data_IF_371428375075
#
_entry.id   IF_371428375075
#
_cell.length_a   1.000
_cell.length_b   1.000
_cell.length_c   1.000
_cell.angle_alpha   90.00
_cell.angle_beta   90.00
_cell.angle_gamma   90.00
#
_symmetry.space_group_name_H-M   'P 1'
#
loop_
_entity.id
_entity.type
_entity.pdbx_description
1 polymer ?
#
# COMPACT_ATOMS: atom_id res chain seq x y z
N UNK A 1 9.40 4.17 11.40
CA UNK A 1 10.17 4.52 9.96
C UNK A 1 8.95 3.98 8.68
N UNK A 2 9.37 4.88 7.71
CA UNK A 2 8.97 4.65 6.55
C UNK A 2 9.42 4.90 5.46
N UNK A 3 9.30 4.15 4.26
CA UNK A 3 10.34 3.88 2.77
C UNK A 3 9.51 3.46 2.22
N UNK A 4 9.92 4.00 1.35
CA UNK A 4 9.12 3.93 -0.62
C UNK A 4 10.23 2.71 -1.57
N UNK A 5 9.39 1.66 -2.07
CA UNK A 5 10.26 0.96 -2.52
C UNK A 5 10.00 0.77 -3.86
N UNK A 6 8.99 1.36 -4.53
CA UNK A 6 8.52 1.16 -5.57
C UNK A 6 7.61 2.61 -6.07
N UNK A 7 7.28 2.94 -7.30
CA UNK A 7 6.77 3.98 -8.45
C UNK A 7 6.68 3.65 -9.11
N UNK A 8 5.36 3.58 -9.81
CA UNK A 8 5.12 3.70 -11.04
C UNK A 8 4.12 4.80 -11.27
N UNK A 9 4.39 5.56 -12.68
CA UNK A 9 3.63 6.75 -13.16
C UNK A 9 2.63 6.50 -14.51
N UNK A 10 1.32 6.15 -14.47
CA UNK A 10 0.61 6.34 -15.94
C UNK A 10 0.07 8.18 -16.71
N UNK A 11 0.13 8.86 -15.68
CA UNK A 11 0.47 10.15 -16.27
C UNK A 11 0.44 10.95 -15.03
N UNK A 12 0.52 12.72 -15.13
CA UNK A 12 1.52 13.45 -14.30
C UNK A 12 0.14 13.53 -13.12
N UNK A 13 -1.17 13.19 -13.18
CA UNK A 13 -2.02 12.89 -12.44
C UNK A 13 -2.43 11.82 -12.31
N UNK A 14 -1.33 10.74 -12.04
CA UNK A 14 -2.02 9.21 -11.74
C UNK A 14 -0.65 8.50 -11.51
N UNK A 15 0.16 8.58 -10.56
CA UNK A 15 1.40 8.36 -10.09
C UNK A 15 1.24 7.33 -8.76
N UNK A 16 1.48 6.25 -8.82
CA UNK A 16 1.06 5.32 -7.62
C UNK A 16 2.74 4.60 -6.80
N UNK A 17 2.89 4.80 -5.25
CA UNK A 17 4.31 4.59 -5.17
C UNK A 17 3.84 3.77 -3.73
N UNK A 18 4.62 2.55 -3.76
CA UNK A 18 4.55 1.42 -2.47
C UNK A 18 5.60 1.46 -2.00
N UNK A 19 5.68 0.83 -0.85
CA UNK A 19 6.72 0.44 0.05
C UNK A 19 6.19 0.06 1.95
N UNK A 20 6.83 0.54 2.97
CA UNK A 20 6.28 0.22 4.39
C UNK A 20 6.35 1.20 4.89
N UNK A 21 5.74 1.37 6.08
CA UNK A 21 5.55 2.04 7.24
C UNK A 21 6.04 1.17 8.53
N UNK A 22 6.59 2.16 9.89
CA UNK A 22 6.03 0.75 10.99
C UNK A 22 4.90 1.14 11.81
N UNK A 23 4.15 0.44 12.12
CA UNK A 23 3.06 0.31 12.52
C UNK A 23 3.37 -0.07 14.31
N UNK A 24 2.19 -0.04 14.90
CA UNK A 24 2.23 -0.72 16.54
C UNK A 24 3.20 -2.22 16.18
N UNK A 25 4.29 -2.14 16.70
CA UNK A 25 5.39 -3.31 16.43
C UNK A 25 5.41 -4.58 15.40
N UNK A 26 4.91 -3.88 14.44
CA UNK A 26 4.99 -4.47 13.58
C UNK A 26 5.45 -3.55 11.92
N UNK A 27 6.29 -3.71 11.02
CA UNK A 27 6.28 -3.83 9.46
C UNK A 27 5.25 -3.80 8.97
N UNK A 28 4.94 -2.90 8.21
CA UNK A 28 3.50 -2.60 7.17
C UNK A 28 3.35 -2.05 6.06
N UNK A 29 2.59 -2.82 5.00
CA UNK A 29 2.76 -2.40 3.54
C UNK A 29 1.99 -1.12 3.72
N UNK A 30 2.49 -0.16 2.57
CA UNK A 30 2.09 1.48 2.31
C UNK A 30 1.66 1.20 0.57
N UNK A 31 0.74 2.15 0.88
CA UNK A 31 0.10 2.48 -0.73
C UNK A 31 -0.35 3.75 -0.88
N UNK A 32 -0.02 4.79 -2.20
CA UNK A 32 -0.20 5.83 -1.96
C UNK A 32 -0.40 6.31 -3.33
N UNK A 33 -1.14 6.83 -3.67
CA UNK A 33 -1.57 7.58 -4.87
C UNK A 33 -1.68 9.19 -4.95
N UNK A 34 -1.13 9.61 -6.12
CA UNK A 34 -0.85 11.06 -6.80
C UNK A 34 -1.92 11.22 -7.42
N UNK A 35 -2.57 11.92 -7.13
CA UNK A 35 -3.51 12.85 -8.20
C UNK A 35 -3.59 14.09 -8.76
N UNK A 36 -2.53 14.63 -8.80
CA UNK A 36 -2.01 15.81 -9.71
C UNK A 36 -1.71 16.79 -8.19
N UNK A 37 -3.00 16.66 -6.96
CA UNK A 37 -2.78 17.70 -6.02
C UNK A 37 -2.09 17.61 -5.02
N UNK A 38 -1.97 15.90 -4.67
CA UNK A 38 -2.01 15.43 -3.15
C UNK A 38 -1.80 13.93 -3.49
N UNK A 39 -0.65 13.08 -1.87
CA UNK A 39 -0.77 12.05 -2.10
C UNK A 39 -2.02 11.92 -1.43
N UNK A 40 -2.29 10.27 -1.73
CA UNK A 40 -3.77 10.26 -0.40
C UNK A 40 -3.09 8.73 -0.30
N UNK A 41 -3.24 8.17 0.89
CA UNK A 41 -2.99 6.80 1.37
C UNK A 41 -4.06 5.48 1.42
N UNK A 42 -3.71 4.69 0.70
CA UNK A 42 -4.71 3.94 0.52
C UNK A 42 -4.62 2.20 1.15
N UNK A 43 -5.70 1.89 1.94
CA UNK A 43 -6.03 0.49 2.72
C UNK A 43 -4.64 -0.43 1.79
N UNK A 44 -3.43 -1.60 2.51
CA UNK A 44 -2.89 -2.66 2.37
C UNK A 44 -3.24 -3.72 3.06
N UNK A 45 -2.55 -4.68 2.33
CA UNK A 45 -3.27 -6.31 3.12
C UNK A 45 -1.84 -6.25 4.05
N UNK A 46 -2.01 -6.52 5.24
CA UNK A 46 -1.08 -6.88 6.58
C UNK A 46 -1.55 -7.74 7.00
N UNK A 47 -1.46 -9.37 6.46
CA UNK A 47 -2.12 -11.19 7.12
C UNK A 47 -1.07 -11.01 8.39
N UNK A 48 -0.11 -10.39 8.13
CA UNK A 48 0.47 -10.68 9.91
C UNK A 48 1.00 -9.43 10.75
N UNK A 49 0.41 -8.00 10.31
CA UNK A 49 0.18 -6.66 10.59
C UNK A 49 0.06 -6.48 12.39
N UNK A 50 -0.53 -7.97 12.93
CA UNK A 50 -0.72 -7.86 14.56
C UNK A 50 0.47 -8.43 15.06
N UNK A 51 0.78 -9.55 14.32
CA UNK A 51 1.91 -9.99 14.98
C UNK A 51 3.10 -9.33 15.27
N UNK A 52 3.64 -9.17 16.81
CA UNK A 52 4.85 -8.46 17.02
C UNK A 52 6.31 -8.61 16.52
N UNK A 53 7.04 -8.10 15.66
CA UNK A 53 8.25 -8.21 14.88
C UNK A 53 8.00 -8.93 13.43
N UNK A 54 6.58 -9.28 12.72
CA UNK A 54 6.34 -9.49 11.82
C UNK A 54 6.26 -8.42 10.58
N UNK A 55 7.20 -8.87 9.39
CA UNK A 55 7.07 -7.18 8.26
C UNK A 55 6.23 -8.24 7.17
N UNK A 56 5.27 -7.31 6.73
CA UNK A 56 4.34 -6.88 5.35
C UNK A 56 4.87 -5.85 4.88
N UNK A 57 5.28 -6.04 2.90
CA UNK A 57 6.26 -4.95 2.12
C UNK A 57 5.41 -5.17 1.03
N UNK A 58 5.73 -4.75 0.51
CA UNK A 58 5.13 -4.18 -1.23
C UNK A 58 6.81 -3.59 -1.61
N UNK A 59 6.94 -4.56 -2.73
CA UNK A 59 8.44 -4.25 -3.20
C UNK A 59 8.14 -3.97 -4.91
N UNK A 60 7.05 -4.25 -5.12
CA UNK A 60 6.74 -3.46 -6.67
C UNK A 60 5.39 -3.08 -7.15
N UNK A 61 5.62 -2.03 -7.69
CA UNK A 61 3.75 -1.39 -8.86
C UNK A 61 3.93 -1.72 -9.75
N UNK A 62 3.01 -1.55 -10.36
CA UNK A 62 3.05 -1.29 -12.11
C UNK A 62 1.35 -0.51 -12.52
N UNK A 63 1.24 0.58 -13.25
CA UNK A 63 0.33 0.52 -14.00
C UNK A 63 0.02 0.20 -14.90
N UNK A 64 -0.94 -0.74 -14.94
CA UNK A 64 -1.32 -1.02 -16.44
C UNK A 64 -3.07 -0.19 -16.50
N UNK A 65 -2.89 -0.05 -18.15
CA UNK A 65 -3.22 1.25 -18.77
C UNK A 65 -4.77 0.13 -19.06
N UNK A 66 -6.17 0.91 -18.33
CA UNK A 66 -7.41 0.73 -18.49
C UNK A 66 -7.64 -0.23 -17.54
N UNK A 67 -7.00 -0.88 -16.75
CA UNK A 67 -7.17 -2.34 -15.61
C UNK A 67 -7.12 -1.51 -14.60
N UNK A 68 -6.06 -0.91 -13.76
CA UNK A 68 -5.36 -0.38 -12.62
C UNK A 68 -4.27 -0.63 -12.01
N UNK A 69 -4.03 -0.46 -10.77
CA UNK A 69 -2.82 -1.01 -10.50
C UNK A 69 -2.49 -2.23 -9.50
N UNK A 70 -1.77 -2.91 -9.93
CA UNK A 70 -0.95 -3.83 -9.43
C UNK A 70 0.46 -3.87 -8.02
N UNK A 71 -0.03 -3.53 -6.84
CA UNK A 71 1.49 -3.73 -5.71
C UNK A 71 1.13 -5.39 -5.42
N UNK A 72 2.89 -5.50 -5.14
CA UNK A 72 3.24 -6.98 -5.16
C UNK A 72 4.23 -6.56 -3.98
N UNK A 73 4.61 -8.19 -3.31
CA UNK A 73 5.85 -8.21 -2.30
C UNK A 73 5.07 -9.30 -1.69
N UNK A 74 5.33 -9.32 0.26
CA UNK A 74 5.32 -10.80 1.08
C UNK A 74 5.37 -10.20 2.15
N UNK A 75 4.95 -11.28 2.88
CA UNK A 75 5.01 -11.54 4.75
C UNK A 75 6.14 -11.71 4.89
N UNK A 76 6.48 -11.69 6.37
CA UNK A 76 7.55 -12.72 6.87
C UNK A 76 7.22 -12.24 8.44
N UNK A 77 6.65 -14.17 8.89
CA UNK A 77 7.01 -13.82 10.31
C UNK A 77 7.91 -14.98 10.71
N UNK A 78 8.44 -14.03 12.04
CA UNK A 78 9.68 -14.83 12.46
C UNK A 78 9.19 -15.61 13.61
N UNK A 79 8.28 -15.11 14.32
CA UNK A 79 7.61 -15.92 15.89
C UNK A 79 5.96 -15.83 15.45
N UNK A 80 5.60 -16.70 15.86
CA UNK A 80 5.89 -18.31 15.53
C UNK A 80 5.96 -17.52 14.05
N UNK A 81 7.55 -19.06 13.68
CA UNK A 81 7.74 -19.25 12.34
C UNK A 81 6.90 -19.50 11.46
N UNK A 82 6.63 -18.90 10.49
CA UNK A 82 5.01 -19.17 9.10
C UNK A 82 6.31 -18.90 8.23
N UNK A 83 5.96 -19.72 7.18
CA UNK A 83 6.64 -19.55 5.73
C UNK A 83 6.06 -18.33 5.40
N UNK A 84 6.49 -17.28 4.51
CA UNK A 84 6.52 -16.26 3.98
C UNK A 84 5.57 -16.85 2.69
N UNK A 85 4.79 -15.69 2.30
CA UNK A 85 3.74 -15.56 1.60
C UNK A 85 4.07 -14.61 0.72
N UNK A 86 3.23 -14.63 -0.32
CA UNK A 86 3.27 -13.51 -1.24
C UNK A 86 1.95 -12.49 -1.14
N UNK A 87 2.43 -11.34 -1.34
CA UNK A 87 1.42 -10.30 -0.87
C UNK A 87 1.12 -9.96 -2.48
N UNK A 88 -0.68 -9.65 -2.37
CA UNK A 88 -0.78 -8.93 -3.90
C UNK A 88 -1.91 -7.90 -3.40
N UNK A 89 -2.00 -6.80 -4.24
CA UNK A 89 -3.02 -5.54 -3.94
C UNK A 89 -3.39 -5.53 -5.68
N UNK A 90 -4.35 -4.97 -5.48
CA UNK A 90 -5.39 -4.35 -7.27
C UNK A 90 -5.94 -3.18 -6.83
N UNK A 91 -5.34 -2.03 -7.07
CA UNK A 91 -6.23 -0.97 -6.69
C UNK A 91 -7.14 -0.90 -8.03
N UNK A 92 -8.39 -0.25 -8.28
CA UNK A 92 -9.25 -0.02 -9.55
C UNK A 92 -8.57 1.48 -9.89
N UNK A 93 -8.69 1.63 -11.23
CA UNK A 93 -8.52 3.10 -11.58
C UNK A 93 -9.92 4.00 -11.19
N UNK A 94 -10.23 3.63 -9.75
CA UNK A 94 -11.29 4.64 -9.87
C UNK A 94 -10.82 5.84 -9.87
N UNK A 95 -11.47 6.28 -11.24
CA UNK A 95 -11.99 8.05 -11.52
C UNK A 95 -12.18 8.41 -10.51
N UNK A 96 -11.36 9.46 -9.89
CA UNK A 96 -11.12 10.58 -8.79
C UNK A 96 -12.10 10.36 -7.68
N UNK A 97 -11.28 9.26 -6.55
CA UNK A 97 -12.12 9.36 -5.22
C UNK A 97 -12.76 10.71 -5.05
N UNK A 98 -14.24 10.17 -4.84
CA UNK A 98 -14.71 10.68 -4.00
C UNK A 98 -15.12 11.70 -2.87
N UNK A 99 -14.51 12.87 -2.30
CA UNK A 99 -14.07 13.29 -1.08
C UNK A 99 -14.79 12.56 -0.28
N UNK A 100 -14.26 11.60 1.18
CA UNK A 100 -14.81 11.17 2.42
C UNK A 100 -15.23 12.40 2.89
N UNK A 101 -16.56 12.95 3.09
CA UNK A 101 -16.95 13.87 3.94
C UNK A 101 -15.88 14.15 5.45
N UNK A 102 -15.49 15.03 6.19
CA UNK A 102 -15.09 14.97 6.98
C UNK A 102 -16.18 14.69 8.19
N UNK A 103 -15.90 13.77 9.18
CA UNK A 103 -16.93 13.98 10.11
C UNK A 103 -16.34 15.30 11.52
N UNK A 104 -17.89 16.13 11.38
CA UNK A 104 -17.95 17.26 12.05
C UNK A 104 -17.89 16.70 13.22
N UNK A 105 -17.19 16.86 14.43
CA UNK A 105 -17.31 16.78 15.68
C UNK A 105 -18.38 16.94 16.30
N UNK A 106 -19.40 16.35 16.78
CA UNK A 106 -20.08 16.71 18.20
C UNK A 106 -19.90 17.24 19.27
#
# INVERSE_FOLDING_TARGET
MTALTAVSSLSPTDVWAVGTYYGPGAQLTLAQHWDGIGWQVFSTPNPAGEIEGAVNEFNSVANVLGVGVWAVGDDQVRMPAKPSQTLTAFYCPAGSPTPTPTPTPT
#
